data_IF_873159876480
#
_entry.id   IF_873159876480
#
_cell.length_a   1.000
_cell.length_b   1.000
_cell.length_c   1.000
_cell.angle_alpha   90.00
_cell.angle_beta   90.00
_cell.angle_gamma   90.00
#
_symmetry.space_group_name_H-M   'P 1'
#
loop_
_entity.id
_entity.type
_entity.pdbx_description
1 polymer ?
#
# COMPACT_ATOMS: atom_id res chain seq x y z
N UNK A 1 -9.89 -28.63 0.69
CA UNK A 1 -9.49 -27.02 -0.49
C UNK A 1 -8.32 -26.66 -0.53
N UNK A 2 -7.55 -26.74 -1.98
CA UNK A 2 -6.70 -25.98 -1.87
C UNK A 2 -6.50 -24.69 -1.21
N UNK A 3 -5.28 -23.99 -0.38
CA UNK A 3 -5.45 -22.75 -0.02
C UNK A 3 -5.15 -21.68 -0.64
N UNK A 4 -6.09 -20.63 -0.43
CA UNK A 4 -6.17 -19.47 -1.10
C UNK A 4 -5.25 -18.13 -0.48
N UNK A 5 -4.31 -17.74 -1.57
CA UNK A 5 -3.79 -16.31 -1.16
C UNK A 5 -4.85 -15.06 -1.06
N UNK A 6 -5.18 -14.41 -0.17
CA UNK A 6 -6.27 -13.40 -0.11
C UNK A 6 -5.27 -12.05 0.04
N UNK A 7 -4.72 -11.28 -0.85
CA UNK A 7 -4.32 -10.27 -0.88
C UNK A 7 -5.30 -8.59 -1.30
N UNK A 8 -4.87 -8.02 0.57
CA UNK A 8 -5.70 -6.87 0.88
C UNK A 8 -4.71 -5.48 0.56
N UNK A 9 -5.28 -4.79 -0.31
CA UNK A 9 -4.36 -3.42 0.17
C UNK A 9 -5.88 -2.81 1.63
N UNK A 10 -5.20 -1.85 1.93
CA UNK A 10 -5.74 -1.23 3.21
C UNK A 10 -6.88 0.10 3.22
N UNK A 11 -6.01 1.41 2.57
CA UNK A 11 -6.84 2.59 2.31
C UNK A 11 -7.66 2.15 1.47
N UNK A 12 -9.07 2.39 1.54
CA UNK A 12 -10.26 2.75 0.54
C UNK A 12 -10.69 0.98 0.39
N UNK A 13 -9.94 -0.04 0.59
CA UNK A 13 -10.20 -1.67 0.70
C UNK A 13 -10.70 -2.01 1.51
N UNK A 14 -9.38 -2.60 2.61
CA UNK A 14 -9.71 -3.33 3.66
C UNK A 14 -10.47 -2.46 5.09
N UNK A 15 -9.88 -0.91 4.79
CA UNK A 15 -10.07 -0.13 6.07
C UNK A 15 -11.32 0.78 5.82
N UNK A 16 -12.62 0.92 6.70
CA UNK A 16 -13.32 1.94 6.05
C UNK A 16 -12.62 3.24 5.96
N UNK A 17 -13.49 4.36 6.20
CA UNK A 17 -13.27 5.80 5.96
C UNK A 17 -12.70 5.90 7.11
N UNK A 18 -13.06 5.58 8.71
CA UNK A 18 -12.54 5.57 9.62
C UNK A 18 -11.32 5.08 10.11
N UNK A 19 -11.04 4.79 9.19
CA UNK A 19 -9.53 3.41 9.11
C UNK A 19 -9.56 2.13 9.78
N UNK A 20 -10.69 2.12 9.77
CA UNK A 20 -11.03 0.62 10.73
C UNK A 20 -11.55 -0.97 9.75
N UNK A 21 -11.02 -1.32 10.67
CA UNK A 21 -11.51 -3.35 10.03
C UNK A 21 -12.62 -3.60 10.21
N UNK A 22 -13.60 -3.40 9.49
CA UNK A 22 -15.33 -3.66 9.74
C UNK A 22 -15.67 -4.87 11.07
N UNK A 23 -16.45 -5.37 11.76
CA UNK A 23 -16.59 -6.43 12.33
C UNK A 23 -16.77 -7.61 11.66
N UNK A 24 -17.68 -7.16 10.72
CA UNK A 24 -18.16 -8.77 9.69
C UNK A 24 -17.14 -9.09 8.88
N UNK A 25 -16.63 -7.61 7.70
CA UNK A 25 -15.27 -8.39 7.14
C UNK A 25 -13.79 -9.01 8.07
N UNK A 26 -14.05 -8.25 9.42
CA UNK A 26 -12.38 -9.01 10.54
C UNK A 26 -12.88 -10.92 10.78
N UNK A 27 -14.59 -10.72 11.01
CA UNK A 27 -15.07 -11.98 10.94
C UNK A 27 -15.09 -13.46 10.02
N UNK A 28 -15.47 -12.56 9.00
CA UNK A 28 -14.73 -13.53 7.42
C UNK A 28 -13.74 -13.92 7.48
N UNK A 29 -12.59 -12.56 7.11
CA UNK A 29 -11.16 -12.94 7.40
C UNK A 29 -11.00 -13.90 8.12
N UNK A 30 -11.34 -14.21 9.74
CA UNK A 30 -11.00 -15.10 10.53
C UNK A 30 -11.47 -16.39 10.08
N UNK A 31 -13.00 -16.50 9.45
CA UNK A 31 -13.16 -18.18 8.98
C UNK A 31 -11.85 -18.36 8.07
N UNK A 32 -11.98 -17.90 6.84
CA UNK A 32 -11.00 -18.34 5.72
C UNK A 32 -9.60 -18.29 7.15
N UNK A 33 -9.16 -18.10 7.56
CA UNK A 33 -7.89 -18.48 8.42
C UNK A 33 -7.88 -19.78 8.64
N UNK A 34 -8.99 -19.73 9.86
CA UNK A 34 -9.32 -21.31 10.31
C UNK A 34 -9.31 -22.11 9.01
N UNK A 35 -10.18 -21.96 8.06
CA UNK A 35 -9.74 -22.67 6.53
C UNK A 35 -8.83 -22.92 6.21
N UNK A 36 -7.33 -22.44 7.20
CA UNK A 36 -6.02 -22.78 6.42
C UNK A 36 -6.02 -22.04 5.08
N UNK A 37 -6.61 -20.88 4.72
CA UNK A 37 -6.37 -20.16 3.72
C UNK A 37 -5.38 -19.08 4.23
N UNK A 38 -4.81 -18.29 2.97
CA UNK A 38 -3.53 -16.79 3.55
C UNK A 38 -4.24 -15.58 3.48
N UNK A 39 -4.19 -15.36 4.35
CA UNK A 39 -4.79 -13.86 4.41
C UNK A 39 -3.48 -12.88 4.70
N UNK A 40 -3.10 -11.63 3.35
CA UNK A 40 -1.66 -10.82 3.48
C UNK A 40 -2.27 -9.70 3.20
N UNK A 41 -1.34 -8.50 3.72
CA UNK A 41 -1.56 -6.76 3.21
C UNK A 41 -0.95 -7.05 2.34
N UNK A 42 -1.31 -6.01 1.40
CA UNK A 42 -0.44 -5.31 0.13
C UNK A 42 -0.45 -4.04 -0.18
N UNK A 43 0.39 -2.82 0.37
CA UNK A 43 0.04 -1.50 0.57
C UNK A 43 1.04 -1.13 0.22
N UNK A 44 0.79 0.41 0.16
CA UNK A 44 1.86 1.01 0.15
C UNK A 44 2.00 2.21 1.37
N UNK A 45 1.50 1.73 2.18
CA UNK A 45 2.30 1.90 3.70
C UNK A 45 3.57 1.63 3.95
N UNK A 46 4.02 2.20 4.72
CA UNK A 46 5.40 1.38 5.60
C UNK A 46 5.03 0.21 6.61
N UNK A 47 5.50 -0.36 7.31
CA UNK A 47 4.97 -1.63 8.01
C UNK A 47 4.69 -0.94 9.39
N UNK A 48 5.56 0.01 9.77
CA UNK A 48 5.33 0.78 10.96
C UNK A 48 3.79 1.07 11.04
N UNK A 49 3.00 1.89 9.92
CA UNK A 49 1.70 2.13 9.61
C UNK A 49 0.89 1.47 9.07
N UNK A 50 1.41 -0.29 9.15
CA UNK A 50 0.49 -1.07 8.68
C UNK A 50 0.46 -2.36 9.72
N UNK A 51 1.33 -2.64 10.98
CA UNK A 51 1.46 -2.88 11.88
C UNK A 51 0.21 -3.61 12.69
N UNK A 52 -0.23 -2.34 12.99
CA UNK A 52 -1.93 -2.57 14.25
C UNK A 52 -2.89 -3.06 13.72
N UNK A 53 -2.77 -3.35 12.09
CA UNK A 53 -4.27 -4.14 11.42
C UNK A 53 -3.62 -5.22 10.93
N UNK A 54 -2.11 -5.67 10.77
CA UNK A 54 -1.46 -7.29 10.99
C UNK A 54 -1.60 -7.61 11.61
N UNK A 55 -1.67 -6.73 13.52
CA UNK A 55 -1.68 -7.45 14.97
C UNK A 55 -2.92 -8.13 14.74
N UNK A 56 -4.05 -6.81 14.66
CA UNK A 56 -5.28 -7.11 14.85
C UNK A 56 -5.71 -8.51 13.92
N UNK A 57 -5.94 -8.60 12.71
CA UNK A 57 -5.96 -10.03 12.08
C UNK A 57 -5.46 -10.64 12.06
N UNK A 58 -3.95 -10.55 13.41
CA UNK A 58 -3.24 -11.72 13.52
C UNK A 58 -2.34 -12.78 12.43
N UNK A 59 -2.07 -11.94 11.55
CA UNK A 59 -1.14 -12.71 10.71
C UNK A 59 0.05 -13.51 10.75
N UNK A 60 0.34 -13.85 10.18
CA UNK A 60 1.66 -14.74 10.27
C UNK A 60 2.51 -15.06 8.77
N UNK A 61 1.32 -14.54 7.63
CA UNK A 61 1.89 -14.31 6.47
C UNK A 61 3.33 -12.98 6.19
N UNK A 62 3.90 -13.43 5.09
CA UNK A 62 4.58 -12.16 5.15
C UNK A 62 3.87 -10.84 4.66
N UNK A 63 4.22 -9.88 4.25
CA UNK A 63 3.75 -8.28 3.96
C UNK A 63 4.54 -7.58 3.22
N UNK A 64 3.14 -6.65 2.02
CA UNK A 64 4.53 -5.80 0.95
C UNK A 64 3.76 -4.92 1.47
N UNK A 65 4.52 -3.94 1.60
CA UNK A 65 5.23 -2.66 2.06
C UNK A 65 6.01 -1.80 0.79
N UNK A 66 5.31 -0.37 0.72
CA UNK A 66 6.03 0.32 -0.18
C UNK A 66 5.86 0.37 -1.33
N UNK A 67 4.54 -0.24 -1.70
CA UNK A 67 3.57 -0.36 -3.31
C UNK A 67 4.81 -1.89 -3.83
N UNK A 68 5.61 -3.26 -2.76
CA UNK A 68 6.64 -3.81 -3.22
C UNK A 68 7.72 -3.59 -3.03
N UNK A 69 8.06 -2.39 -2.56
CA UNK A 69 9.70 -2.04 -2.16
C UNK A 69 10.12 -2.75 -1.16
N UNK A 70 9.26 -3.09 -0.10
CA UNK A 70 10.06 -3.59 1.24
C UNK A 70 8.74 -5.24 1.67
N UNK A 71 9.45 -6.45 1.29
CA UNK A 71 8.67 -7.52 1.51
C UNK A 71 9.00 -8.38 2.58
N UNK A 72 8.65 -8.38 3.49
CA UNK A 72 9.12 -9.36 4.67
C UNK A 72 8.33 -10.15 5.34
N UNK A 73 8.67 -11.13 6.41
CA UNK A 73 7.54 -11.52 7.26
C UNK A 73 7.80 -11.35 8.93
N UNK A 74 7.20 -10.65 9.56
CA UNK A 74 7.30 -9.97 10.96
C UNK A 74 7.29 -11.02 12.09
N UNK A 75 6.67 -12.40 11.64
CA UNK A 75 6.55 -13.58 12.18
C UNK A 75 7.43 -14.47 12.34
N UNK A 76 8.19 -14.64 11.01
CA UNK A 76 9.44 -15.52 10.53
C UNK A 76 10.55 -14.74 10.00
N UNK A 77 11.67 -14.79 11.14
CA UNK A 77 12.69 -14.24 10.65
C UNK A 77 13.72 -14.71 9.78
N UNK A 78 13.35 -16.03 9.15
CA UNK A 78 14.39 -16.99 8.41
C UNK A 78 13.47 -16.06 7.16
N UNK A 79 12.36 -15.82 6.65
CA UNK A 79 11.78 -15.60 5.47
C UNK A 79 12.96 -14.61 4.28
N UNK A 80 12.75 -14.89 3.40
CA UNK A 80 14.18 -13.97 2.63
C UNK A 80 13.28 -12.34 2.21
N UNK A 81 13.83 -11.37 2.83
CA UNK A 81 13.84 -9.97 3.04
C UNK A 81 14.14 -9.58 1.86
N UNK A 82 12.97 -8.92 0.46
CA UNK A 82 12.92 -8.44 -0.21
C UNK A 82 13.15 -6.53 0.33
N UNK A 83 14.50 -6.04 -0.06
CA UNK A 83 14.06 -4.25 0.29
C UNK A 83 14.79 -3.64 -0.73
N UNK A 84 14.17 -3.29 -1.74
CA UNK A 84 14.40 -2.28 -3.31
C UNK A 84 14.62 -1.27 -2.55
N UNK A 85 15.75 -0.52 -3.17
CA UNK A 85 16.20 1.08 -2.83
C UNK A 85 16.04 1.98 -3.95
N UNK A 86 15.87 2.82 -3.66
CA UNK A 86 16.41 4.20 -4.88
C UNK A 86 18.33 4.13 -4.34
N UNK A 87 19.01 4.05 -5.76
CA UNK A 87 20.70 3.97 -5.65
C UNK A 87 20.62 5.70 -5.51
N UNK A 88 22.03 5.76 -4.16
CA UNK A 88 22.45 6.97 -3.61
C UNK A 88 22.33 8.18 -4.59
N UNK A 89 22.93 8.42 -5.47
CA UNK A 89 23.24 9.40 -6.11
C UNK A 89 22.28 10.01 -7.33
N UNK A 90 21.30 8.75 -7.32
CA UNK A 90 20.21 9.05 -7.84
C UNK A 90 19.32 9.63 -7.41
N UNK A 91 19.01 9.24 -6.10
CA UNK A 91 18.03 10.00 -5.06
C UNK A 91 18.86 11.49 -4.39
N UNK A 92 20.31 11.58 -4.79
CA UNK A 92 20.43 12.73 -4.29
C UNK A 92 20.06 13.58 -5.59
N UNK A 93 20.20 13.64 -6.97
CA UNK A 93 20.18 14.19 -7.85
C UNK A 93 18.52 14.24 -8.22
N UNK A 94 17.83 13.57 -7.70
CA UNK A 94 16.03 13.98 -7.65
C UNK A 94 16.07 15.09 -6.54
N UNK A 95 16.31 14.81 -5.38
CA UNK A 95 16.32 15.97 -4.55
C UNK A 95 16.84 17.03 -4.68
N UNK A 96 18.12 17.09 -5.16
CA UNK A 96 18.68 18.66 -6.15
C UNK A 96 17.86 19.04 -7.25
N UNK A 97 16.61 18.01 -8.29
CA UNK A 97 16.18 18.68 -9.09
C UNK A 97 14.84 19.41 -8.11
N UNK A 98 14.20 18.74 -7.14
CA UNK A 98 12.94 19.01 -6.96
C UNK A 98 12.75 20.50 -5.99
N UNK A 99 14.32 20.72 -5.03
CA UNK A 99 14.59 21.69 -4.38
C UNK A 99 14.83 23.52 -5.61
N UNK A 100 15.67 22.56 -6.60
CA UNK A 100 15.25 23.71 -7.51
C UNK A 100 14.27 24.06 -8.37
N UNK A 101 13.04 23.28 -7.70
CA UNK A 101 11.42 23.58 -8.67
C UNK A 101 10.92 24.10 -7.16
N UNK A 102 11.40 24.55 -5.84
CA UNK A 102 11.18 25.07 -5.56
C UNK A 102 9.65 24.32 -4.50
N UNK A 103 9.73 23.01 -4.68
CA UNK A 103 8.60 22.31 -3.76
C UNK A 103 8.41 22.26 -2.30
N UNK A 104 7.42 22.64 -2.14
CA UNK A 104 6.83 22.97 -0.64
C UNK A 104 7.40 21.35 0.79
N UNK A 105 8.26 20.48 0.40
CA UNK A 105 8.55 19.49 1.21
C UNK A 105 9.01 18.06 0.66
N UNK A 106 10.29 18.04 1.10
CA UNK A 106 11.26 16.22 0.37
C UNK A 106 10.93 15.37 2.14
N UNK A 107 10.09 14.52 1.76
CA UNK A 107 10.67 13.01 2.57
C UNK A 107 11.38 12.25 1.60
N UNK A 108 12.31 11.50 2.90
CA UNK A 108 12.66 10.20 2.63
C UNK A 108 12.49 9.42 3.53
N UNK A 109 12.08 7.82 2.94
CA UNK A 109 11.85 7.02 4.30
C UNK A 109 13.26 5.52 3.52
N UNK A 110 13.63 5.38 4.51
CA UNK A 110 14.27 4.23 4.88
C UNK A 110 13.43 3.15 5.82
N UNK A 111 12.77 2.26 5.25
CA UNK A 111 11.59 1.43 6.24
C UNK A 111 11.00 2.40 6.80
N UNK A 112 11.07 2.41 8.24
CA UNK A 112 10.51 2.98 9.36
C UNK A 112 11.29 4.07 9.67
N UNK A 113 12.62 4.60 9.33
CA UNK A 113 13.13 5.88 9.27
C UNK A 113 12.76 6.96 8.63
N UNK A 114 12.28 7.88 8.87
CA UNK A 114 12.00 9.32 8.45
C UNK A 114 12.70 10.35 8.28
N UNK A 115 12.85 11.20 7.24
CA UNK A 115 13.73 12.12 7.15
C UNK A 115 13.18 13.46 6.66
N UNK A 116 12.86 14.33 6.91
CA UNK A 116 11.93 15.65 6.16
C UNK A 116 13.22 16.54 6.03
N UNK A 117 12.90 17.50 4.69
CA UNK A 117 14.27 18.02 4.35
C UNK A 117 14.26 19.54 4.78
N UNK A 118 12.75 20.05 5.44
CA UNK A 118 12.24 21.02 6.00
C UNK A 118 11.24 21.20 7.24
N UNK A 119 11.62 21.38 8.56
CA UNK A 119 10.62 20.76 9.42
C UNK A 119 9.23 21.34 9.64
N UNK A 120 8.26 20.69 9.29
CA UNK A 120 6.45 21.18 9.23
C UNK A 120 5.75 19.81 9.93
N UNK A 121 5.47 20.87 10.97
CA UNK A 121 4.36 20.20 12.07
C UNK A 121 3.05 19.38 11.30
N UNK A 122 2.62 19.63 10.32
CA UNK A 122 1.40 18.68 10.06
C UNK A 122 2.22 17.44 9.35
N UNK A 123 3.44 17.31 8.59
CA UNK A 123 4.20 16.40 8.55
C UNK A 123 4.76 15.08 9.31
N UNK A 124 5.22 16.34 10.36
CA UNK A 124 6.14 15.45 11.50
C UNK A 124 4.65 14.71 11.83
N UNK A 125 3.56 15.25 12.24
CA UNK A 125 2.26 14.36 12.60
C UNK A 125 1.77 13.36 12.27
N UNK A 126 1.77 13.81 10.67
CA UNK A 126 1.34 12.61 9.68
C UNK A 126 2.52 11.38 9.37
N UNK A 127 3.03 11.76 9.95
CA UNK A 127 4.26 10.64 9.60
C UNK A 127 5.00 9.80 10.76
N UNK A 128 4.21 10.24 12.10
CA UNK A 128 4.50 10.14 13.52
C UNK A 128 3.83 8.50 13.54
N UNK A 129 3.18 8.44 12.71
CA UNK A 129 1.98 6.86 12.95
C UNK A 129 3.24 5.56 13.09
N UNK A 130 3.12 4.72 14.28
CA UNK A 130 3.69 3.48 14.66
C UNK A 130 4.81 3.96 15.29
N UNK A 131 5.35 5.46 15.71
CA UNK A 131 6.29 6.19 16.30
C UNK A 131 7.89 6.37 15.66
N UNK A 132 7.93 6.35 14.80
CA UNK A 132 9.52 6.17 13.89
C UNK A 132 10.30 7.39 14.27
N UNK A 133 11.73 6.78 14.16
CA UNK A 133 12.72 7.98 14.06
C UNK A 133 12.01 8.93 13.01
N UNK A 134 12.14 10.22 13.33
CA UNK A 134 11.78 11.14 11.96
C UNK A 134 13.16 12.23 12.72
N UNK A 135 13.85 12.44 11.90
CA UNK A 135 15.19 13.36 11.15
C UNK A 135 14.83 14.68 10.78
N UNK A 136 15.18 16.04 10.87
CA UNK A 136 14.90 17.31 9.77
C UNK A 136 15.79 17.66 9.58
N UNK A 137 15.60 18.06 8.59
CA UNK A 137 16.85 18.94 7.97
C UNK A 137 17.85 18.69 6.53
N UNK A 138 19.01 19.14 5.97
CA UNK A 138 19.35 18.40 4.73
C UNK A 138 19.28 16.95 5.06
N UNK A 139 18.53 16.54 3.86
CA UNK A 139 18.26 14.86 3.54
C UNK A 139 19.41 14.22 3.01
N UNK A 140 20.20 15.35 1.95
CA UNK A 140 21.14 14.36 1.29
C UNK A 140 22.59 14.07 2.32
N UNK A 141 22.81 14.94 3.24
CA UNK A 141 23.67 14.72 4.15
C UNK A 141 23.67 13.88 5.52
N UNK A 142 22.22 14.01 5.56
CA UNK A 142 21.42 12.81 6.92
C UNK A 142 21.29 11.44 6.41
N UNK A 143 21.12 10.58 4.74
CA UNK A 143 20.90 9.89 4.48
C UNK A 143 22.09 8.83 4.78
N UNK A 144 22.35 7.94 5.62
CA UNK A 144 23.43 7.26 5.42
C UNK A 144 22.84 5.74 4.90
N UNK A 145 21.93 5.91 4.76
CA UNK A 145 21.25 4.26 3.84
C UNK A 145 20.42 4.81 2.48
N UNK A 146 20.65 3.55 1.20
CA UNK A 146 19.24 4.10 0.46
C UNK A 146 18.26 4.19 0.52
N UNK A 147 17.28 5.15 -0.03
CA UNK A 147 15.71 5.33 0.62
C UNK A 147 14.88 4.51 -0.24
N UNK A 148 14.17 3.60 0.53
CA UNK A 148 12.98 3.47 0.26
C UNK A 148 11.78 4.19 -0.61
N UNK A 149 11.79 5.10 -0.46
CA UNK A 149 10.78 6.18 -1.11
C UNK A 149 11.34 7.46 -1.15
N UNK A 150 10.84 8.06 -1.70
CA UNK A 150 11.18 9.73 -1.46
C UNK A 150 9.35 10.18 -1.91
N UNK A 151 8.91 11.12 -0.86
CA UNK A 151 7.79 11.41 -0.94
C UNK A 151 8.01 13.31 -1.08
N UNK A 152 6.99 13.87 -2.00
CA UNK A 152 7.54 15.25 -2.03
C UNK A 152 5.82 15.64 -2.08
N UNK A 153 5.79 16.57 -0.93
CA UNK A 153 4.76 17.72 -0.88
C UNK A 153 5.24 19.04 -1.76
N UNK A 154 4.09 19.66 -2.58
CA UNK A 154 4.08 20.64 -3.94
C UNK A 154 2.53 21.01 -3.74
N UNK A 155 2.62 22.17 -4.10
CA UNK A 155 1.44 23.11 -4.47
C UNK A 155 0.45 21.99 -5.62
N UNK A 156 -0.68 22.13 -5.26
CA UNK A 156 -1.22 21.43 -6.44
C UNK A 156 -1.18 22.18 -7.72
N UNK A 157 -1.09 23.16 -7.77
CA UNK A 157 -0.50 23.27 -9.90
C UNK A 157 1.01 23.12 -9.95
N UNK A 158 2.03 22.55 -8.86
CA UNK A 158 3.20 22.32 -8.83
C UNK A 158 3.30 20.91 -9.36
N UNK A 159 2.02 20.24 -9.09
CA UNK A 159 1.72 18.97 -9.32
C UNK A 159 2.48 18.34 -10.73
N UNK A 160 1.49 18.64 -11.50
CA UNK A 160 2.33 18.51 -13.40
C UNK A 160 3.18 18.84 -13.99
N UNK A 161 3.46 19.60 -13.17
CA UNK A 161 5.21 19.81 -13.54
C UNK A 161 6.70 18.95 -12.69
N UNK A 162 5.88 18.94 -11.64
CA UNK A 162 6.98 17.73 -10.67
C UNK A 162 6.63 16.61 -11.61
N UNK A 163 6.07 15.91 -12.13
CA UNK A 163 5.68 14.72 -12.79
C UNK A 163 6.16 14.74 -14.00
N UNK A 164 5.88 16.30 -14.35
CA UNK A 164 6.56 16.00 -16.30
C UNK A 164 8.64 16.01 -15.96
N UNK A 165 8.89 17.05 -15.00
CA UNK A 165 10.25 16.68 -14.57
C UNK A 165 10.46 15.00 -14.51
N UNK A 166 9.87 14.09 -13.69
CA UNK A 166 10.34 12.84 -13.12
C UNK A 166 10.37 12.03 -14.52
N UNK A 167 9.38 12.55 -14.72
CA UNK A 167 8.73 11.52 -16.28
C UNK A 167 10.28 11.46 -17.34
N UNK A 168 10.42 12.88 -17.30
CA UNK A 168 11.51 13.54 -18.54
C UNK A 168 13.06 12.84 -18.05
N UNK A 169 13.91 13.42 -16.65
CA UNK A 169 15.01 13.11 -16.83
C UNK A 169 15.21 11.52 -15.73
N UNK A 170 13.93 10.79 -15.04
CA UNK A 170 14.23 9.33 -14.74
C UNK A 170 13.81 8.72 -14.69
N UNK A 171 12.76 8.72 -15.83
CA UNK A 171 11.70 7.46 -16.32
C UNK A 171 12.56 6.31 -16.62
N UNK A 172 13.05 6.01 -16.47
CA UNK A 172 14.58 5.03 -16.51
C UNK A 172 14.78 4.05 -15.22
N UNK A 173 14.85 4.74 -14.00
CA UNK A 173 15.03 4.46 -13.14
C UNK A 173 14.15 4.72 -11.54
N UNK A 174 13.23 5.28 -12.14
CA UNK A 174 11.80 5.59 -11.15
C UNK A 174 11.07 5.05 -11.78
N UNK A 175 9.89 4.87 -10.79
CA UNK A 175 8.08 5.41 -10.79
C UNK A 175 7.76 6.19 -10.07
N UNK A 176 7.04 6.71 -10.35
CA UNK A 176 6.36 8.02 -9.56
C UNK A 176 4.31 7.86 -9.51
N UNK A 177 3.77 7.85 -8.41
CA UNK A 177 2.15 8.20 -8.28
C UNK A 177 2.29 9.20 -7.04
N UNK A 178 0.68 9.57 -7.62
CA UNK A 178 0.30 10.67 -6.67
C UNK A 178 -0.39 10.02 -5.28
N UNK A 179 -0.46 9.85 -4.50
CA UNK A 179 -1.43 9.68 -3.35
C UNK A 179 -2.90 10.40 -3.81
N UNK A 180 -4.12 9.40 -3.35
CA UNK A 180 -5.11 10.18 -3.42
C UNK A 180 -5.43 11.21 -2.40
N UNK A 181 -6.63 12.19 -3.01
CA UNK A 181 -6.86 13.15 -2.85
C UNK A 181 -7.11 13.26 -0.92
N UNK A 182 -7.29 13.77 -0.12
CA UNK A 182 -6.62 15.55 -0.05
C UNK A 182 -4.96 15.78 -0.43
N UNK A 183 -4.71 14.86 -0.52
CA UNK A 183 -2.64 15.01 -0.28
C UNK A 183 -2.30 15.82 -1.17
N UNK A 184 -1.46 16.64 -1.62
CA UNK A 184 -0.71 16.36 -3.12
C UNK A 184 0.62 16.01 -2.60
N UNK A 185 0.90 14.95 -2.39
CA UNK A 185 1.74 14.24 -2.54
C UNK A 185 2.21 13.31 -3.54
N UNK A 186 3.52 13.67 -4.28
CA UNK A 186 4.31 12.44 -4.61
C UNK A 186 4.98 11.51 -4.64
N UNK A 187 4.82 10.26 -4.54
CA UNK A 187 6.15 9.45 -4.00
C UNK A 187 6.78 8.27 -5.45
N UNK A 188 7.73 8.67 -5.00
CA UNK A 188 9.40 8.08 -5.47
C UNK A 188 9.27 6.79 -5.04
N UNK A 189 9.16 5.84 -5.95
CA UNK A 189 10.19 4.50 -6.01
C UNK A 189 11.34 4.05 -6.92
N UNK A 190 11.99 2.75 -7.01
CA UNK A 190 12.63 2.56 -7.62
C UNK A 190 11.72 1.65 -8.66
N UNK A 191 12.20 1.55 -9.84
CA UNK A 191 11.53 1.24 -11.00
C UNK A 191 11.26 -0.38 -10.86
N UNK A 192 9.60 -0.41 -11.64
CA UNK A 192 9.69 -2.58 -11.27
C UNK A 192 8.74 -2.21 -10.25
N UNK A 193 8.88 -1.60 -9.17
CA UNK A 193 8.42 -1.78 -7.97
C UNK A 193 6.91 -1.95 -8.00
N UNK A 194 6.12 -2.52 -7.95
CA UNK A 194 4.54 -3.11 -7.65
C UNK A 194 3.88 -4.20 -6.63
N UNK A 195 2.96 -4.02 -6.46
CA UNK A 195 2.41 -4.71 -5.13
C UNK A 195 2.32 -6.19 -6.04
N UNK A 196 2.13 -6.42 -7.37
CA UNK A 196 2.07 -7.36 -8.27
C UNK A 196 3.29 -8.66 -7.41
N UNK A 197 4.57 -7.59 -8.03
CA UNK A 197 5.86 -8.20 -7.95
C UNK A 197 6.40 -8.56 -6.45
N UNK A 198 5.50 -7.97 -5.32
CA UNK A 198 5.86 -8.48 -3.82
C UNK A 198 4.83 -9.84 -3.72
N UNK A 199 3.49 -9.72 -4.35
CA UNK A 199 2.56 -11.09 -3.93
C UNK A 199 3.01 -12.02 -4.58
N UNK A 200 3.59 -12.29 -6.06
CA UNK A 200 4.84 -13.28 -6.85
C UNK A 200 5.53 -14.09 -5.80
N UNK A 201 6.67 -13.14 -5.00
CA UNK A 201 7.55 -13.76 -4.19
C UNK A 201 6.90 -14.37 -3.20
N UNK A 202 5.87 -13.66 -2.88
CA UNK A 202 5.29 -13.99 -1.40
C UNK A 202 4.46 -15.20 -1.64
N UNK A 203 3.94 -15.77 -2.80
CA UNK A 203 2.80 -17.04 -3.09
C UNK A 203 3.86 -17.94 -3.11
N UNK A 204 5.09 -17.60 -4.06
CA UNK A 204 6.23 -18.53 -4.87
C UNK A 204 6.90 -19.35 -2.90
N UNK A 205 6.42 -19.06 -1.65
CA UNK A 205 7.24 -19.28 -0.25
C UNK A 205 6.34 -19.57 -0.07
N UNK A 206 4.61 -19.45 -0.12
CA UNK A 206 3.96 -20.18 0.39
C UNK A 206 3.20 -21.22 0.01
N UNK A 207 3.69 -21.92 -1.52
CA UNK A 207 3.39 -22.61 -1.96
C UNK A 207 1.86 -22.60 -2.76
N UNK A 208 1.77 -21.10 -2.88
CA UNK A 208 -0.13 -21.61 -3.45
C UNK A 208 0.37 -21.03 -5.24
N UNK A 209 -0.57 -21.78 -5.92
CA UNK A 209 -0.65 -21.27 -7.24
C UNK A 209 -1.40 -19.97 -7.55
N UNK A 210 -0.73 -19.73 -8.60
CA UNK A 210 -1.59 -17.76 -8.90
C UNK A 210 -2.97 -18.11 -9.12
N UNK A 211 -3.46 -19.35 -9.92
CA UNK A 211 -5.31 -19.63 -9.69
C UNK A 211 -5.55 -19.02 -8.50
N UNK A 212 -5.28 -19.60 -7.62
CA UNK A 212 -5.64 -19.83 -6.07
C UNK A 212 -5.69 -18.35 -5.52
N UNK A 213 -5.11 -16.97 -5.93
CA UNK A 213 -4.86 -15.81 -5.53
C UNK A 213 -6.01 -14.95 -5.90
N UNK A 214 -6.62 -14.33 -5.05
CA UNK A 214 -7.58 -13.31 -4.79
C UNK A 214 -7.17 -11.90 -4.27
N UNK A 215 -7.45 -10.87 -5.02
CA UNK A 215 -6.89 -9.04 -4.76
C UNK A 215 -7.66 -8.25 -4.68
N UNK A 216 -7.72 -7.39 -3.83
CA UNK A 216 -8.62 -6.55 -3.59
C UNK A 216 -8.03 -5.04 -3.74
N UNK A 217 -8.26 -3.78 -4.13
CA UNK A 217 -8.17 -2.81 -4.41
C UNK A 217 -9.04 -1.66 -4.75
N UNK A 218 -8.51 -0.34 -4.69
CA UNK A 218 -9.21 0.84 -5.12
C UNK A 218 -8.50 2.16 -6.26
N UNK A 219 -7.11 2.03 -5.75
CA UNK A 219 -6.61 3.00 -6.19
C UNK A 219 -5.08 2.47 -7.35
N UNK A 220 -4.70 3.57 -8.13
CA UNK A 220 -3.39 2.86 -9.34
C UNK A 220 -2.87 2.32 -8.91
N UNK A 221 -2.28 2.15 -7.78
CA UNK A 221 -1.12 1.23 -7.46
C UNK A 221 -1.45 0.00 -6.57
N UNK A 222 -2.90 -0.45 -7.29
CA UNK A 222 -3.60 -1.99 -7.08
C UNK A 222 -3.75 -2.44 -8.88
N UNK A 223 -3.28 -1.72 -9.50
CA UNK A 223 -3.85 -2.32 -11.16
C UNK A 223 -3.20 -3.50 -11.21
N UNK A 224 -1.59 -3.66 -11.21
CA UNK A 224 -0.58 -4.37 -11.05
C UNK A 224 -1.54 -5.98 -10.80
N UNK A 225 -2.04 -5.33 -9.45
CA UNK A 225 -1.97 -6.68 -8.41
C UNK A 225 -3.25 -7.35 -8.58
N UNK A 226 -4.11 -6.04 -9.76
CA UNK A 226 -5.83 -6.43 -9.52
C UNK A 226 -5.52 -7.43 -11.08
N UNK A 227 -4.50 -7.15 -11.78
CA UNK A 227 -4.42 -7.61 -12.82
C UNK A 227 -3.55 -9.23 -13.05
N UNK A 228 -2.31 -9.09 -11.83
CA UNK A 228 -1.94 -10.26 -11.76
C UNK A 228 -2.55 -12.03 -11.41
N UNK A 229 -3.35 -11.29 -10.21
CA UNK A 229 -4.58 -12.25 -9.33
C UNK A 229 -5.10 -12.61 -10.55
N UNK A 230 -5.65 -14.38 -10.40
CA UNK A 230 -6.71 -15.03 -11.11
C UNK A 230 -8.20 -14.38 -10.20
N UNK A 231 -8.47 -13.56 -9.56
CA UNK A 231 -9.54 -13.11 -9.14
C UNK A 231 -9.56 -11.74 -8.59
N UNK A 232 -9.43 -10.92 -9.37
CA UNK A 232 -8.65 -9.42 -9.53
C UNK A 232 -10.02 -8.52 -8.83
N UNK A 233 -10.34 -8.05 -8.16
CA UNK A 233 -11.57 -7.81 -7.58
C UNK A 233 -11.76 -6.22 -6.73
N UNK A 234 -12.01 -4.85 -7.65
CA UNK A 234 -11.64 -3.52 -7.47
C UNK A 234 -12.92 -3.21 -6.41
N UNK A 235 -12.92 -2.49 -5.67
CA UNK A 235 -13.79 -2.54 -4.79
C UNK A 235 -14.89 -1.28 -5.38
N UNK A 236 -15.67 -0.90 -5.16
CA UNK A 236 -16.85 0.06 -5.47
C UNK A 236 -16.53 1.48 -5.60
N UNK A 237 -15.71 1.70 -4.21
CA UNK A 237 -15.66 3.38 -4.34
C UNK A 237 -13.76 3.46 -5.21
N UNK A 238 -13.89 2.34 -5.59
CA UNK A 238 -12.21 2.69 -6.54
C UNK A 238 -12.46 3.10 -7.57
N UNK A 239 -11.11 3.57 -8.33
CA UNK A 239 -11.18 4.36 -9.90
C UNK A 239 -11.90 3.64 -10.72
N UNK A 240 -12.36 4.41 -11.46
CA UNK A 240 -13.18 3.45 -12.74
C UNK A 240 -12.50 2.72 -13.95
N UNK A 241 -11.58 3.16 -14.00
CA UNK A 241 -10.03 2.24 -14.64
C UNK A 241 -9.76 1.17 -13.82
N UNK A 242 -9.49 1.02 -13.22
CA UNK A 242 -9.63 0.05 -12.18
C UNK A 242 -10.90 -1.00 -12.12
N UNK A 243 -11.99 -0.75 -11.88
CA UNK A 243 -13.26 -1.58 -12.03
C UNK A 243 -12.91 -1.56 -13.64
N UNK A 244 -12.45 -1.26 -14.27
CA UNK A 244 -12.97 -1.94 -16.01
C UNK A 244 -11.81 -2.57 -16.28
N UNK A 245 -10.28 -2.81 -15.66
CA UNK A 245 -9.25 -3.73 -15.86
C UNK A 245 -9.87 -4.85 -14.74
N UNK A 246 -10.54 -5.24 -13.55
CA UNK A 246 -10.80 -6.20 -12.71
C UNK A 246 -11.72 -6.90 -13.14
N UNK A 247 -11.73 -7.92 -13.02
CA UNK A 247 -12.43 -9.39 -13.50
C UNK A 247 -13.61 -9.11 -12.43
N UNK A 248 -14.16 -8.63 -11.50
CA UNK A 248 -15.51 -8.42 -11.05
C UNK A 248 -15.22 -7.08 -9.66
N UNK A 249 -16.36 -6.34 -9.56
CA UNK A 249 -16.17 -5.36 -8.70
C UNK A 249 -17.20 -5.88 -7.61
N UNK A 250 -16.87 -5.65 -6.15
CA UNK A 250 -17.64 -5.48 -5.11
C UNK A 250 -17.92 -4.44 -4.47
N UNK A 251 -18.93 -4.07 -3.61
CA UNK A 251 -19.51 -3.03 -2.75
C UNK A 251 -18.07 -2.35 -2.23
N UNK A 252 -18.39 -1.27 -1.52
CA UNK A 252 -17.35 -0.24 -1.10
C UNK A 252 -17.06 -0.61 -0.05
N UNK A 253 -15.57 -0.18 0.58
CA UNK A 253 -14.94 -0.16 1.73
C UNK A 253 -15.83 -0.46 2.92
N UNK A 254 -16.50 1.17 2.65
CA UNK A 254 -17.83 1.33 3.85
C UNK A 254 -19.06 0.40 3.83
N UNK A 255 -19.28 -0.71 3.21
CA UNK A 255 -20.24 -1.55 2.72
C UNK A 255 -19.61 -2.96 2.81
N UNK A 256 -18.70 -3.57 3.74
CA UNK A 256 -17.93 -4.32 4.00
C UNK A 256 -17.74 -5.09 2.19
N UNK A 257 -17.32 -4.65 1.63
CA UNK A 257 -17.27 -5.45 -0.03
C UNK A 257 -16.61 -6.55 -0.16
N UNK A 258 -15.17 -6.85 0.82
CA UNK A 258 -14.32 -7.47 0.94
C UNK A 258 -15.10 -8.65 1.86
N UNK A 259 -15.63 -8.21 2.42
CA UNK A 259 -16.27 -9.56 3.68
C UNK A 259 -17.26 -10.38 2.79
N UNK A 260 -18.40 -9.28 2.39
CA UNK A 260 -19.18 -9.71 1.66
C UNK A 260 -19.07 -10.86 0.24
N UNK A 261 -18.18 -10.59 -0.35
CA UNK A 261 -17.29 -11.17 -1.93
C UNK A 261 -17.12 -12.13 -1.23
N UNK A 262 -16.05 -12.06 -0.22
CA UNK A 262 -15.53 -13.79 0.19
C UNK A 262 -16.69 -14.58 1.02
N UNK A 263 -17.57 -13.95 1.51
CA UNK A 263 -18.73 -15.04 1.54
C UNK A 263 -18.87 -15.92 1.14
N UNK A 264 -19.62 -14.50 0.18
CA UNK A 264 -20.32 -15.71 -1.14
C UNK A 264 -19.51 -16.27 -1.90
N UNK A 265 -17.97 -16.10 -2.19
CA UNK A 265 -16.74 -17.02 -2.88
C UNK A 265 -16.74 -18.16 -2.38
N UNK A 266 -16.67 -18.00 -1.44
CA UNK A 266 -16.52 -19.45 -0.38
C UNK A 266 -17.39 -20.12 0.11
N UNK A 267 -18.63 -19.50 0.05
CA UNK A 267 -19.80 -20.18 0.63
C UNK A 267 -20.08 -20.23 2.54
N UNK A 268 -19.47 -19.29 3.12
CA UNK A 268 -19.33 -19.37 4.49
C UNK A 268 -20.32 -19.17 5.51
N UNK A 269 -21.33 -18.40 4.62
CA UNK A 269 -22.74 -18.40 5.54
C UNK A 269 -23.12 -17.89 6.30
N UNK A 270 -21.75 -16.57 6.98
CA UNK A 270 -22.14 -15.73 7.80
C UNK A 270 -22.61 -15.08 7.75
N UNK A 271 -24.14 -14.52 8.40
CA UNK A 271 -25.22 -13.46 8.39
C UNK A 271 -24.55 -12.28 8.26
N UNK A 272 -25.12 -10.94 7.08
CA UNK A 272 -24.10 -9.83 7.09
C UNK A 272 -25.35 -9.06 7.45
N UNK A 273 -25.34 -8.20 8.50
CA UNK A 273 -26.26 -7.27 8.99
C UNK A 273 -26.13 -5.68 8.66
N UNK A 274 -26.73 -5.26 7.52
CA UNK A 274 -26.44 -3.85 7.40
C UNK A 274 -26.26 -3.28 8.71
N UNK A 275 -24.83 -2.38 9.06
CA UNK A 275 -24.99 -1.40 9.87
C UNK A 275 -26.20 -0.57 9.69
N UNK A 276 -27.10 -0.41 10.80
CA UNK A 276 -28.48 0.50 10.75
C UNK A 276 -27.87 1.99 11.14
N UNK A 277 -26.22 2.54 10.95
CA UNK A 277 -26.37 4.02 11.30
C UNK A 277 -25.39 4.88 10.36
N UNK A 278 -25.49 4.35 8.94
CA UNK A 278 -25.53 5.21 7.67
C UNK A 278 -26.29 6.50 6.90
N UNK A 279 -27.75 6.52 7.60
CA UNK A 279 -28.71 7.41 7.16
C UNK A 279 -28.56 8.22 8.17
N UNK A 280 -28.24 9.17 8.96
CA UNK A 280 -28.59 10.14 9.62
C UNK A 280 -27.84 11.51 9.55
N UNK A 281 -27.94 11.97 8.70
CA UNK A 281 -27.77 13.88 8.14
C UNK A 281 -27.26 14.34 7.27
#
# INVERSE_FOLDING_TARGET
MEPYLICLDLDGTLLNDEKEISPYTFKVLQALKEQGHHIMIATGRPFRASRPYYDQLGLNTPIVNFNGAYVHNPTDADFPVTHETLDPDLASSIIDALRNMQVKNIIAEVKDHVFIDTYDEHLFEGFSMGNPKIETGDIVSQLNESPTSILIEAEEHMIPRVKQMLSRFFAESIEHRRWGAPFPVIEIVKRGISKARGIDSVKDALGVDRNHIIAFGDEDNDTEMIKYAKHGVAMDNGLDELKHIAKETTYSNNQDGIGRYLNDFFSLNIPYQENANVHSC
#
